data_IF_158693540128
#
_entry.id   IF_158693540128
#
_cell.length_a   1.000
_cell.length_b   1.000
_cell.length_c   1.000
_cell.angle_alpha   90.00
_cell.angle_beta   90.00
_cell.angle_gamma   90.00
#
_symmetry.space_group_name_H-M   'P 1'
#
loop_
_entity.id
_entity.type
_entity.pdbx_description
1 polymer ?
#
# COMPACT_ATOMS: atom_id res chain seq x y z
N UNK A 1 10.90 23.21 27.81
CA UNK A 1 11.44 21.83 28.26
C UNK A 1 10.45 20.68 28.35
N UNK A 2 10.45 20.21 27.15
CA UNK A 2 9.03 18.72 26.72
C UNK A 2 10.08 18.04 26.02
N UNK A 3 10.98 18.37 24.93
CA UNK A 3 11.76 17.11 24.39
C UNK A 3 12.48 16.48 24.46
N UNK A 4 12.80 16.40 26.18
CA UNK A 4 14.35 15.30 26.02
C UNK A 4 13.86 13.79 26.84
N UNK A 5 12.35 14.04 27.26
CA UNK A 5 11.95 12.45 27.83
C UNK A 5 11.63 11.68 26.63
N UNK A 6 10.89 12.54 25.80
CA UNK A 6 10.81 11.63 24.40
C UNK A 6 11.97 11.01 23.80
N UNK A 7 12.99 11.32 23.68
CA UNK A 7 14.61 10.75 23.31
C UNK A 7 14.95 9.81 24.08
N UNK A 8 14.82 10.23 25.57
CA UNK A 8 15.38 8.82 26.19
C UNK A 8 14.31 7.82 26.29
N UNK A 9 13.48 7.96 26.19
CA UNK A 9 12.35 7.10 26.43
C UNK A 9 12.84 5.57 24.52
N UNK A 10 12.77 6.33 23.44
CA UNK A 10 12.90 6.52 22.05
C UNK A 10 14.32 5.45 22.05
N UNK A 11 15.34 6.20 22.56
CA UNK A 11 17.10 5.26 22.84
C UNK A 11 16.62 3.70 23.88
N UNK A 12 15.72 4.20 24.85
CA UNK A 12 15.65 2.96 25.79
C UNK A 12 14.81 2.09 25.43
N UNK A 13 14.08 1.85 23.87
CA UNK A 13 13.28 1.24 23.22
C UNK A 13 13.46 0.43 22.44
N UNK A 14 14.68 1.11 21.55
CA UNK A 14 15.74 0.58 20.63
C UNK A 14 16.47 -0.70 21.39
N UNK A 15 17.14 0.14 22.69
CA UNK A 15 18.15 -0.88 23.52
C UNK A 15 17.20 -2.39 23.40
N UNK A 16 15.97 -2.29 24.02
CA UNK A 16 15.41 -3.12 24.56
C UNK A 16 15.32 -4.28 23.36
N UNK A 17 14.90 -4.04 22.20
CA UNK A 17 14.89 -4.39 20.60
C UNK A 17 15.82 -5.20 20.75
N UNK A 18 16.98 -4.58 20.67
CA UNK A 18 18.68 -4.91 20.48
C UNK A 18 19.23 -6.30 21.78
N UNK A 19 18.14 -5.93 22.62
CA UNK A 19 19.01 -7.05 23.68
C UNK A 19 17.65 -8.13 23.48
N UNK A 20 17.13 -8.81 22.43
CA UNK A 20 16.12 -9.54 22.10
C UNK A 20 16.80 -10.80 21.25
N UNK A 21 17.10 -9.78 20.42
CA UNK A 21 17.87 -10.50 18.93
C UNK A 21 19.14 -10.87 19.99
N UNK A 22 19.63 -10.65 20.98
CA UNK A 22 21.11 -11.41 21.30
C UNK A 22 20.39 -12.74 22.48
N UNK A 23 19.27 -13.09 22.35
CA UNK A 23 18.72 -14.14 22.83
C UNK A 23 18.64 -14.83 21.97
N UNK A 24 18.07 -14.60 20.33
CA UNK A 24 17.92 -15.77 19.59
C UNK A 24 19.37 -16.05 19.13
N UNK A 25 20.43 -15.54 19.17
CA UNK A 25 21.40 -16.20 18.42
C UNK A 25 22.56 -17.13 19.45
N UNK A 26 21.92 -17.46 20.41
CA UNK A 26 22.62 -18.31 21.40
C UNK A 26 21.99 -19.61 21.42
N UNK A 27 22.28 -20.69 20.92
CA UNK A 27 22.21 -21.97 21.60
C UNK A 27 22.00 -22.89 19.60
N UNK A 28 22.62 -23.95 19.35
CA UNK A 28 22.22 -24.60 18.29
C UNK A 28 20.92 -25.64 18.62
N UNK A 29 20.36 -26.19 17.52
CA UNK A 29 18.77 -26.41 17.92
C UNK A 29 18.64 -27.89 18.37
N UNK A 30 17.37 -27.59 19.54
CA UNK A 30 16.76 -28.76 20.05
C UNK A 30 15.39 -28.37 20.00
N UNK A 31 14.01 -28.66 19.41
CA UNK A 31 13.11 -29.52 19.37
C UNK A 31 12.29 -28.22 20.66
N UNK A 32 11.93 -27.88 20.72
CA UNK A 32 10.44 -27.74 21.35
C UNK A 32 9.30 -26.69 21.25
N UNK A 33 8.27 -26.60 20.93
CA UNK A 33 7.29 -25.61 20.87
C UNK A 33 7.30 -24.67 21.75
N UNK A 34 7.00 -23.31 21.67
CA UNK A 34 6.16 -22.36 23.36
C UNK A 34 5.40 -21.07 22.09
N UNK A 35 4.28 -21.16 22.57
CA UNK A 35 3.65 -19.78 21.98
C UNK A 35 4.25 -18.48 22.69
N UNK A 36 4.55 -17.86 21.70
CA UNK A 36 4.62 -16.03 22.33
C UNK A 36 3.53 -15.13 22.35
N UNK A 37 2.95 -14.54 23.90
CA UNK A 37 2.29 -13.81 23.75
C UNK A 37 1.92 -12.24 23.06
N UNK A 38 1.14 -11.72 22.80
CA UNK A 38 1.13 -10.81 22.13
C UNK A 38 0.88 -9.29 22.89
N UNK A 39 1.11 -8.56 22.87
CA UNK A 39 1.21 -7.23 23.79
C UNK A 39 -0.13 -6.27 23.19
N UNK A 40 -0.76 -6.98 22.80
CA UNK A 40 -2.48 -6.50 22.29
C UNK A 40 -3.50 -6.38 23.55
N UNK A 41 -3.25 -6.74 24.41
CA UNK A 41 -4.40 -7.68 25.31
C UNK A 41 -5.30 -6.69 25.78
N UNK A 42 -4.14 -5.76 26.22
CA UNK A 42 -4.81 -4.75 27.59
C UNK A 42 -5.38 -3.32 27.03
N UNK A 43 -5.59 -3.34 25.46
CA UNK A 43 -6.27 -2.28 25.13
C UNK A 43 -7.62 -2.47 24.45
N UNK A 44 -8.46 -3.88 24.46
CA UNK A 44 -9.29 -4.59 23.91
C UNK A 44 -10.69 -4.03 25.15
N UNK A 45 -10.20 -3.69 26.61
CA UNK A 45 -10.80 -3.76 27.90
C UNK A 45 -11.82 -1.86 27.35
N UNK A 46 -11.26 -1.76 27.00
CA UNK A 46 -11.82 0.05 26.91
C UNK A 46 -12.67 0.67 25.57
N UNK A 47 -13.08 -0.48 25.22
CA UNK A 47 -14.31 -0.26 24.23
C UNK A 47 -15.24 -0.92 24.47
N UNK A 48 -16.13 -1.24 25.05
CA UNK A 48 -16.87 -2.23 25.11
C UNK A 48 -17.99 -1.40 25.62
N UNK A 49 -18.02 0.02 25.51
CA UNK A 49 -19.59 0.40 26.43
C UNK A 49 -20.65 1.06 25.53
N UNK A 50 -20.55 1.55 24.09
CA UNK A 50 -21.19 2.26 23.54
C UNK A 50 -22.09 1.43 22.74
N UNK A 51 -23.59 1.46 22.78
CA UNK A 51 -24.57 1.25 22.25
C UNK A 51 -25.20 2.44 21.38
N UNK A 52 -25.91 2.65 19.98
CA UNK A 52 -26.49 3.18 19.53
C UNK A 52 -27.54 2.17 18.39
N UNK A 53 -28.95 2.36 18.46
CA UNK A 53 -30.03 1.68 17.84
C UNK A 53 -30.36 2.60 16.18
N UNK A 54 -31.23 1.56 15.69
CA UNK A 54 -31.20 1.55 13.96
C UNK A 54 -32.38 2.32 14.33
N UNK A 55 -33.10 2.81 12.91
CA UNK A 55 -34.66 2.79 12.79
C UNK A 55 -34.24 2.28 11.13
N UNK A 56 -34.94 1.39 10.56
CA UNK A 56 -36.40 0.65 9.51
C UNK A 56 -36.35 1.46 8.40
N UNK A 57 -36.32 0.46 7.16
CA UNK A 57 -36.48 0.44 5.92
C UNK A 57 -38.06 0.97 5.22
N UNK A 58 -38.21 1.64 4.69
CA UNK A 58 -39.85 1.60 3.43
C UNK A 58 -39.21 1.26 2.24
N UNK A 59 -40.15 0.35 1.34
CA UNK A 59 -40.02 0.07 0.36
C UNK A 59 -40.30 0.95 -0.91
N UNK A 60 -39.24 1.18 -2.04
CA UNK A 60 -39.89 2.53 -3.44
C UNK A 60 -40.92 1.32 -4.50
N UNK A 61 -41.56 1.20 -5.40
CA UNK A 61 -42.27 0.45 -5.85
C UNK A 61 -41.53 0.41 -7.56
N UNK A 62 -41.46 -0.21 -8.71
CA UNK A 62 -40.76 -0.92 -9.29
C UNK A 62 -41.39 0.30 -10.84
N UNK A 63 -40.86 0.34 -11.63
CA UNK A 63 -41.23 1.30 -12.88
C UNK A 63 -40.33 0.70 -14.42
N UNK A 64 -41.04 0.50 -15.57
CA UNK A 64 -40.41 -0.63 -16.45
C UNK A 64 -39.14 -0.12 -16.88
N UNK A 65 -38.96 -1.13 -17.57
CA UNK A 65 -37.40 -1.18 -18.49
C UNK A 65 -37.22 -0.51 -19.62
N UNK A 66 -37.95 0.28 -20.21
CA UNK A 66 -37.82 0.11 -21.93
C UNK A 66 -37.80 1.93 -22.36
N UNK A 67 -37.64 2.70 -20.58
CA UNK A 67 -37.15 4.03 -20.99
C UNK A 67 -35.46 4.55 -21.02
N UNK A 68 -34.82 3.29 -20.08
CA UNK A 68 -33.58 3.65 -20.12
C UNK A 68 -32.33 3.74 -20.94
N UNK A 69 -32.90 3.24 -22.15
CA UNK A 69 -31.62 3.07 -23.38
C UNK A 69 -31.58 4.10 -24.13
N UNK A 70 -32.98 5.39 -23.99
CA UNK A 70 -32.81 6.35 -24.73
C UNK A 70 -32.33 7.66 -23.74
N UNK A 71 -32.37 7.26 -22.85
CA UNK A 71 -32.49 8.23 -21.16
C UNK A 71 -29.95 8.07 -21.54
N UNK A 72 -29.59 6.90 -22.02
CA UNK A 72 -27.87 6.87 -21.89
C UNK A 72 -27.46 7.51 -22.82
N UNK A 73 -27.82 8.20 -23.77
CA UNK A 73 -27.35 8.53 -24.91
C UNK A 73 -27.11 9.90 -24.73
N UNK A 74 -28.49 10.70 -24.15
CA UNK A 74 -28.26 12.17 -23.72
C UNK A 74 -27.80 13.03 -22.31
N UNK A 75 -27.20 11.81 -21.53
CA UNK A 75 -26.89 12.02 -20.01
C UNK A 75 -25.46 12.28 -20.49
N UNK A 76 -24.54 12.32 -21.39
CA UNK A 76 -22.70 12.47 -21.49
C UNK A 76 -22.65 14.20 -21.96
N UNK A 77 -23.98 15.36 -22.20
CA UNK A 77 -23.49 16.36 -22.34
C UNK A 77 -23.99 17.02 -21.48
N UNK A 78 -24.46 16.80 -19.87
CA UNK A 78 -24.96 17.58 -19.39
C UNK A 78 -24.38 17.76 -17.63
N UNK A 79 -23.54 17.01 -17.50
CA UNK A 79 -22.58 17.18 -16.12
C UNK A 79 -22.27 18.67 -16.30
N UNK A 80 -22.97 19.31 -15.76
CA UNK A 80 -23.00 20.91 -15.82
C UNK A 80 -22.00 20.74 -14.04
N UNK A 81 -20.69 21.73 -14.42
CA UNK A 81 -20.09 22.23 -13.84
C UNK A 81 -20.38 22.72 -12.00
N UNK A 82 -21.56 22.56 -11.95
CA UNK A 82 -22.46 22.69 -10.68
C UNK A 82 -22.54 21.91 -9.50
N UNK A 83 -22.44 20.41 -9.78
CA UNK A 83 -22.25 19.86 -9.18
C UNK A 83 -20.91 19.05 -8.34
N UNK A 84 -19.79 19.59 -9.15
CA UNK A 84 -18.45 19.21 -8.91
C UNK A 84 -18.48 19.10 -6.97
N UNK A 85 -18.29 18.33 -6.52
CA UNK A 85 -17.99 18.27 -5.10
C UNK A 85 -16.49 18.04 -5.17
N UNK A 86 -16.13 19.81 -4.77
CA UNK A 86 -14.89 19.67 -5.24
C UNK A 86 -14.44 19.67 -3.53
N UNK A 87 -13.30 18.25 -3.46
CA UNK A 87 -12.44 18.42 -2.07
C UNK A 87 -11.64 19.38 -1.12
N UNK A 88 -10.61 19.67 -2.93
CA UNK A 88 -9.83 21.06 -2.34
C UNK A 88 -10.94 22.06 -2.42
N UNK A 89 -11.99 22.81 -3.03
CA UNK A 89 -12.31 23.56 -2.42
C UNK A 89 -13.31 23.92 -1.11
N UNK A 90 -13.43 22.61 -0.89
CA UNK A 90 -14.16 22.55 0.21
C UNK A 90 -13.42 22.96 1.21
N UNK A 91 -12.11 22.99 1.11
CA UNK A 91 -10.85 22.76 2.09
C UNK A 91 -9.86 23.48 1.72
N UNK A 92 -10.04 24.66 1.59
CA UNK A 92 -9.48 25.56 0.96
C UNK A 92 -8.67 26.77 2.17
N UNK A 93 -9.50 26.26 3.23
CA UNK A 93 -8.81 27.16 4.32
C UNK A 93 -8.10 26.14 5.17
N UNK A 94 -8.33 24.55 5.15
CA UNK A 94 -7.42 23.97 5.65
C UNK A 94 -5.68 23.99 5.29
N UNK A 95 -4.68 24.55 5.90
CA UNK A 95 -3.42 24.59 5.86
C UNK A 95 -2.50 22.71 6.08
N UNK A 96 -3.10 22.38 6.22
CA UNK A 96 -2.94 20.85 6.40
C UNK A 96 -3.20 20.14 5.51
N UNK A 97 -4.09 20.42 4.55
CA UNK A 97 -4.59 19.93 3.07
C UNK A 97 -4.36 20.57 2.06
N UNK A 98 -3.53 21.98 1.83
CA UNK A 98 -2.83 22.18 0.61
C UNK A 98 -3.91 22.28 -0.43
N UNK A 99 -4.81 22.80 -0.08
CA UNK A 99 -5.67 23.03 -1.74
C UNK A 99 -5.57 22.95 -2.96
N UNK A 100 -4.92 24.46 -2.65
CA UNK A 100 -4.45 25.39 -3.89
C UNK A 100 -3.31 24.71 -4.78
N UNK A 101 -2.60 23.34 -4.39
CA UNK A 101 -1.25 22.94 -5.14
C UNK A 101 -1.95 21.62 -5.85
N UNK A 102 -2.95 21.17 -4.49
CA UNK A 102 -3.33 19.37 -4.72
C UNK A 102 -3.04 18.88 -6.17
N UNK A 103 -4.39 19.87 -6.73
CA UNK A 103 -4.25 18.98 -8.65
C UNK A 103 -3.46 19.12 -9.14
N UNK A 104 -2.33 20.31 -9.01
CA UNK A 104 -0.81 20.71 -9.88
C UNK A 104 0.24 19.19 -9.45
N UNK A 105 0.10 19.15 -7.99
CA UNK A 105 0.91 17.89 -7.83
C UNK A 105 0.61 17.05 -8.13
N UNK A 106 -0.76 16.42 -8.65
CA UNK A 106 -1.06 15.32 -8.77
C UNK A 106 -0.69 15.14 -10.28
N UNK A 107 -0.73 16.14 -11.02
CA UNK A 107 -0.37 16.37 -12.58
C UNK A 107 0.70 16.56 -12.86
N UNK A 108 1.59 16.57 -12.10
CA UNK A 108 2.84 16.34 -11.96
C UNK A 108 3.44 15.01 -11.75
N UNK A 109 2.56 14.27 -10.76
CA UNK A 109 2.71 13.04 -10.49
C UNK A 109 2.70 11.87 -11.79
N UNK A 110 1.52 12.49 -11.98
CA UNK A 110 0.85 11.44 -13.46
C UNK A 110 1.71 11.38 -14.85
N UNK A 111 2.42 13.19 -15.11
CA UNK A 111 3.12 13.25 -15.89
C UNK A 111 4.43 12.27 -15.98
N UNK A 112 5.02 12.71 -14.19
CA UNK A 112 6.31 12.08 -13.98
C UNK A 112 6.83 10.49 -14.20
N UNK A 113 5.65 9.72 -13.83
CA UNK A 113 5.75 8.62 -13.82
C UNK A 113 5.22 7.79 -14.94
N UNK A 114 5.20 8.32 -16.17
CA UNK A 114 5.95 7.99 -17.87
C UNK A 114 7.41 7.71 -17.94
N UNK A 115 8.22 8.79 -17.13
CA UNK A 115 9.12 8.54 -17.15
C UNK A 115 10.18 7.32 -16.16
N UNK A 116 9.38 6.93 -14.94
CA UNK A 116 9.42 5.79 -14.73
C UNK A 116 9.29 4.44 -14.85
N UNK A 117 8.25 4.15 -15.76
CA UNK A 117 8.64 2.92 -16.34
C UNK A 117 9.38 1.55 -16.32
N UNK A 118 8.96 1.07 -16.18
CA UNK A 118 10.14 -0.11 -15.69
C UNK A 118 9.67 -1.60 -16.93
N UNK A 119 10.42 -1.39 -17.92
CA UNK A 119 10.08 -2.48 -18.55
C UNK A 119 10.98 -3.88 -17.83
N UNK A 120 10.55 -4.86 -19.04
CA UNK A 120 10.93 -6.40 -18.66
C UNK A 120 12.19 -6.45 -18.75
N UNK A 121 13.37 -6.35 -17.21
CA UNK A 121 14.68 -6.40 -17.52
C UNK A 121 14.92 -7.54 -16.76
N UNK A 122 14.30 -8.22 -16.51
CA UNK A 122 14.69 -9.55 -15.74
C UNK A 122 15.11 -10.73 -16.82
N UNK A 123 14.64 -10.57 -17.80
CA UNK A 123 14.93 -11.24 -19.15
C UNK A 123 16.68 -10.99 -19.64
N UNK A 124 17.15 -9.91 -19.58
CA UNK A 124 18.52 -9.94 -19.37
C UNK A 124 19.92 -10.19 -18.43
N UNK A 125 19.09 -10.29 -17.48
CA UNK A 125 19.79 -11.20 -16.14
C UNK A 125 19.46 -12.17 -16.37
N UNK A 126 21.25 -12.99 -16.23
CA UNK A 126 21.57 -14.21 -16.25
C UNK A 126 21.49 -15.45 -15.01
N UNK A 127 21.93 -14.22 -13.94
CA UNK A 127 21.90 -14.82 -12.77
C UNK A 127 21.13 -14.34 -11.37
N UNK A 128 20.34 -13.70 -11.66
CA UNK A 128 18.98 -13.17 -11.15
C UNK A 128 17.54 -14.11 -11.63
N UNK A 129 16.59 -14.29 -10.97
CA UNK A 129 15.17 -14.90 -11.04
C UNK A 129 14.32 -14.07 -10.62
N UNK A 130 12.98 -14.46 -11.04
CA UNK A 130 11.80 -13.36 -10.60
C UNK A 130 11.79 -13.96 -8.87
N UNK A 131 11.87 -14.99 -8.57
CA UNK A 131 11.98 -15.20 -7.35
C UNK A 131 12.81 -14.81 -6.11
N UNK A 132 14.23 -14.79 -6.90
CA UNK A 132 15.13 -14.00 -5.95
C UNK A 132 14.31 -12.30 -5.92
N UNK A 133 13.94 -11.73 -6.55
CA UNK A 133 13.38 -10.84 -6.19
C UNK A 133 12.58 -10.47 -5.77
N UNK A 134 11.61 -11.44 -5.69
CA UNK A 134 10.60 -11.70 -4.48
C UNK A 134 11.43 -12.18 -3.01
N UNK A 135 11.77 -12.66 -3.07
CA UNK A 135 12.63 -12.80 -1.82
C UNK A 135 13.36 -11.58 -1.59
N UNK A 136 13.97 -11.17 -2.19
CA UNK A 136 14.40 -9.55 -1.66
C UNK A 136 13.38 -8.38 -1.01
N UNK A 137 12.36 -8.40 -1.45
CA UNK A 137 11.04 -7.78 -1.76
C UNK A 137 10.62 -7.80 0.30
N UNK A 138 10.29 -9.17 0.15
CA UNK A 138 9.50 -9.88 1.27
C UNK A 138 10.45 -9.89 2.25
N UNK A 139 11.98 -9.67 2.60
CA UNK A 139 13.29 -9.65 3.53
C UNK A 139 12.69 -7.53 3.56
N UNK A 140 12.42 -6.99 2.24
CA UNK A 140 12.72 -5.17 2.54
C UNK A 140 11.32 -5.01 3.34
N UNK A 141 10.27 -5.84 3.18
CA UNK A 141 9.12 -5.26 4.18
C UNK A 141 9.43 -5.67 5.43
N UNK A 142 10.13 -6.49 6.08
CA UNK A 142 10.57 -7.29 7.60
C UNK A 142 11.33 -5.68 7.53
N UNK A 143 12.22 -5.62 7.16
CA UNK A 143 13.56 -5.02 7.84
C UNK A 143 12.25 -3.61 7.64
N UNK A 144 11.47 -2.86 6.91
CA UNK A 144 10.92 -1.46 6.78
C UNK A 144 9.49 -1.94 8.02
N UNK A 145 9.35 -3.01 8.71
CA UNK A 145 9.22 -3.02 9.67
C UNK A 145 9.81 -2.83 11.08
N UNK A 146 10.65 -3.45 11.39
CA UNK A 146 11.81 -3.71 12.35
C UNK A 146 12.30 -2.19 12.48
N UNK A 147 12.63 -1.80 11.52
CA UNK A 147 12.74 -0.27 11.83
C UNK A 147 11.92 0.96 12.11
N UNK A 148 10.35 0.46 11.67
CA UNK A 148 9.08 1.23 11.50
C UNK A 148 9.62 2.43 10.85
N UNK A 149 9.94 2.08 9.45
CA UNK A 149 9.80 2.96 8.58
C UNK A 149 8.56 3.84 7.84
N UNK A 150 8.44 4.62 7.58
CA UNK A 150 7.35 5.09 6.67
C UNK A 150 7.02 4.13 5.63
N UNK A 151 5.51 3.35 4.95
CA UNK A 151 5.26 2.97 4.15
C UNK A 151 6.21 3.64 2.82
N UNK A 152 5.80 4.58 2.57
CA UNK A 152 6.75 5.73 1.37
C UNK A 152 8.10 5.34 1.44
N UNK A 153 8.85 4.87 2.19
CA UNK A 153 9.84 4.76 2.89
C UNK A 153 10.58 2.66 2.06
N UNK A 154 9.56 2.28 2.29
CA UNK A 154 9.73 1.10 1.26
C UNK A 154 9.58 0.84 0.08
N UNK A 155 8.63 1.63 -0.40
CA UNK A 155 8.58 2.20 -1.92
C UNK A 155 9.64 3.33 -2.50
N UNK A 156 10.36 3.82 -1.26
CA UNK A 156 11.47 4.39 -1.72
C UNK A 156 13.17 3.97 -1.76
N UNK A 157 12.73 2.88 -0.72
CA UNK A 157 14.11 2.23 -0.44
C UNK A 157 15.33 2.92 0.02
N UNK A 158 15.11 4.03 1.22
CA UNK A 158 16.18 3.62 2.40
C UNK A 158 17.19 5.28 2.54
N UNK A 159 16.90 6.14 1.34
CA UNK A 159 17.89 7.75 1.60
C UNK A 159 16.54 9.27 2.10
N UNK A 160 15.35 8.42 1.96
CA UNK A 160 14.65 9.75 2.25
C UNK A 160 13.62 10.21 3.50
N UNK A 161 14.01 8.83 4.18
CA UNK A 161 13.01 9.26 5.49
C UNK A 161 13.62 9.99 6.58
N UNK A 162 12.92 10.77 7.22
CA UNK A 162 13.71 11.86 8.03
C UNK A 162 14.60 11.85 9.33
N UNK A 163 14.57 10.24 9.07
CA UNK A 163 15.39 9.80 10.21
C UNK A 163 15.98 8.07 9.57
N UNK A 164 17.05 8.64 8.79
CA UNK A 164 17.32 7.13 8.22
C UNK A 164 18.33 6.33 9.55
N UNK A 165 18.49 5.12 9.41
CA UNK A 165 19.15 4.24 10.29
C UNK A 165 20.76 4.62 9.70
N UNK A 166 21.49 4.30 10.76
CA UNK A 166 22.64 4.43 10.62
C UNK A 166 23.23 3.37 9.55
N UNK A 167 24.67 3.50 9.41
CA UNK A 167 25.12 2.47 8.63
C UNK A 167 25.32 1.19 9.16
N UNK A 168 25.97 1.27 10.27
CA UNK A 168 25.74 0.16 11.22
C UNK A 168 24.77 -0.86 11.09
N UNK A 169 23.48 -0.05 11.32
CA UNK A 169 22.37 -0.73 11.71
C UNK A 169 22.04 -1.34 10.09
N UNK A 170 22.32 -0.95 9.03
CA UNK A 170 22.55 -1.66 7.92
C UNK A 170 22.95 -2.52 7.23
N UNK A 171 24.34 -2.98 7.93
CA UNK A 171 25.29 -3.32 8.05
C UNK A 171 25.06 -4.98 9.12
N UNK A 172 24.54 -4.44 10.03
CA UNK A 172 24.25 -5.60 10.79
C UNK A 172 22.70 -6.05 10.55
N UNK A 173 21.56 -5.64 9.56
CA UNK A 173 20.68 -6.42 9.40
C UNK A 173 21.06 -7.20 8.04
N UNK A 174 22.30 -6.99 7.45
CA UNK A 174 22.51 -7.99 6.67
C UNK A 174 23.71 -8.71 6.81
N UNK A 175 23.68 -9.31 8.45
CA UNK A 175 24.23 -10.12 8.80
C UNK A 175 25.55 -10.06 8.84
N UNK A 176 26.68 -8.57 8.53
CA UNK A 176 27.70 -8.24 8.08
C UNK A 176 28.31 -9.01 7.13
N UNK A 177 27.38 -9.48 5.74
CA UNK A 177 27.81 -9.49 4.71
C UNK A 177 28.64 -8.89 3.73
N UNK A 178 28.36 -7.75 3.77
CA UNK A 178 29.15 -6.50 3.38
C UNK A 178 29.77 -5.86 4.32
N UNK A 179 30.44 -4.62 3.82
CA UNK A 179 31.55 -3.43 4.38
C UNK A 179 30.77 -2.43 4.33
N UNK A 180 31.09 -1.27 5.17
CA UNK A 180 30.74 0.07 4.77
C UNK A 180 30.65 0.71 3.44
N UNK A 181 32.04 0.54 2.84
CA UNK A 181 32.41 1.38 1.54
C UNK A 181 31.78 0.58 0.73
N UNK A 182 31.74 -1.27 0.62
CA UNK A 182 31.16 -1.68 -0.03
C UNK A 182 29.49 -0.66 -0.71
N UNK A 183 28.85 -0.87 0.52
CA UNK A 183 27.88 -0.38 0.59
C UNK A 183 27.42 1.26 0.41
N UNK A 184 28.55 2.12 0.31
CA UNK A 184 29.06 3.27 -0.12
C UNK A 184 29.22 3.57 -2.00
N UNK A 185 29.89 2.03 -2.09
CA UNK A 185 30.35 2.28 -3.82
C UNK A 185 29.08 2.06 -4.18
N UNK A 186 28.06 0.95 -3.89
CA UNK A 186 26.85 0.91 -4.10
C UNK A 186 25.93 2.18 -4.43
N UNK A 187 25.50 2.32 -2.92
CA UNK A 187 24.98 3.52 -2.96
C UNK A 187 25.31 4.81 -4.09
N UNK A 188 26.95 4.81 -4.51
CA UNK A 188 27.19 5.87 -5.70
C UNK A 188 27.28 5.50 -6.83
N UNK A 189 26.97 4.61 -6.95
CA UNK A 189 27.11 3.53 -8.15
C UNK A 189 25.57 3.83 -8.44
N UNK A 190 24.89 3.16 -7.56
CA UNK A 190 23.08 3.27 -8.11
C UNK A 190 22.75 4.78 -8.22
N UNK A 191 23.08 5.49 -7.38
CA UNK A 191 22.77 7.09 -7.48
C UNK A 191 23.02 8.03 -9.04
N UNK A 192 24.43 7.31 -9.62
CA UNK A 192 25.06 8.14 -10.76
C UNK A 192 24.12 6.86 -11.81
N UNK A 193 23.58 5.35 -11.82
CA UNK A 193 22.70 5.01 -12.86
C UNK A 193 21.58 5.80 -13.15
N UNK A 194 21.11 6.28 -12.05
CA UNK A 194 19.66 7.07 -11.60
C UNK A 194 19.89 8.67 -11.92
N UNK A 195 21.09 9.17 -12.38
CA UNK A 195 21.24 10.85 -12.97
C UNK A 195 20.57 11.46 -11.61
N UNK A 196 20.82 10.95 -10.24
CA UNK A 196 20.18 11.29 -9.03
C UNK A 196 18.79 11.67 -9.18
N UNK A 197 18.19 10.97 -10.14
CA UNK A 197 16.55 11.40 -9.99
C UNK A 197 16.37 10.34 -9.63
N UNK A 198 15.84 10.20 -8.51
CA UNK A 198 14.77 9.71 -7.29
C UNK A 198 13.85 10.18 -6.99
N UNK A 199 13.18 11.08 -7.87
CA UNK A 199 11.76 11.72 -7.93
C UNK A 199 10.50 10.83 -8.06
N UNK A 200 10.69 9.24 -8.22
CA UNK A 200 9.55 8.66 -8.82
C UNK A 200 8.67 8.62 -7.93
N UNK A 201 7.57 8.86 -8.49
CA UNK A 201 5.49 9.25 -8.25
C UNK A 201 5.80 7.25 -7.27
N UNK A 202 4.58 7.48 -6.11
CA UNK A 202 4.71 5.90 -5.49
C UNK A 202 3.11 5.67 -5.96
N UNK A 203 3.00 4.55 -5.95
CA UNK A 203 1.04 3.96 -5.53
C UNK A 203 0.59 4.52 -4.58
N UNK A 204 1.41 4.37 -3.36
CA UNK A 204 0.38 4.67 -2.06
C UNK A 204 0.63 6.06 -2.16
N UNK A 205 0.82 7.00 -2.75
CA UNK A 205 0.55 8.45 -2.44
C UNK A 205 -0.42 8.67 -3.31
N UNK A 206 -0.55 8.09 -4.41
CA UNK A 206 -1.88 8.09 -5.46
C UNK A 206 -3.34 7.75 -4.74
N UNK A 207 -2.98 6.49 -3.53
CA UNK A 207 -4.01 5.81 -3.18
C UNK A 207 -4.25 6.87 -1.60
N UNK A 208 -3.45 7.12 -1.11
CA UNK A 208 -3.77 8.30 0.05
C UNK A 208 -5.01 9.57 -0.38
N UNK A 209 -4.31 9.65 -1.69
CA UNK A 209 -5.14 10.84 -2.39
C UNK A 209 -6.73 10.57 -2.91
N UNK A 210 -6.67 9.62 -3.21
CA UNK A 210 -8.13 8.69 -3.88
C UNK A 210 -9.31 8.66 -2.71
N UNK A 211 -8.59 7.77 -1.93
CA UNK A 211 -9.02 7.81 -0.13
C UNK A 211 -9.55 8.58 0.11
N UNK A 212 -8.66 9.74 0.37
CA UNK A 212 -9.15 11.07 0.88
C UNK A 212 -9.99 11.76 0.26
N UNK A 213 -10.17 11.86 -1.17
CA UNK A 213 -11.30 12.79 -1.68
C UNK A 213 -12.82 12.19 -1.88
N UNK A 214 -12.76 10.81 -1.73
CA UNK A 214 -13.41 10.20 -1.74
C UNK A 214 -14.26 9.76 -0.43
N UNK A 215 -13.02 10.09 0.63
CA UNK A 215 -13.69 9.92 2.24
C UNK A 215 -13.56 8.31 2.29
N UNK A 216 -13.02 7.93 2.29
CA UNK A 216 -12.57 6.43 2.39
C UNK A 216 -12.45 5.69 3.72
N UNK A 217 -12.73 4.99 4.78
CA UNK A 217 -12.30 4.52 5.65
C UNK A 217 -11.09 3.57 5.83
N UNK A 218 -10.59 3.72 7.26
CA UNK A 218 -9.63 3.39 7.32
C UNK A 218 -8.82 2.02 6.11
N UNK A 219 -10.00 0.99 6.98
CA UNK A 219 -10.00 -0.47 6.28
C UNK A 219 -10.14 -0.97 5.03
N UNK A 220 -10.45 0.26 4.32
CA UNK A 220 -10.72 0.02 2.84
C UNK A 220 -9.03 0.79 2.29
N UNK A 221 -8.80 2.12 2.87
CA UNK A 221 -7.45 2.53 2.81
C UNK A 221 -6.04 1.01 2.89
N UNK A 222 -6.42 0.81 3.61
CA UNK A 222 -5.54 -0.70 4.21
C UNK A 222 -5.48 -1.67 3.45
N UNK A 223 -6.63 -2.03 3.39
CA UNK A 223 -6.78 -3.50 2.37
C UNK A 223 -6.00 -2.90 0.83
N UNK A 224 -6.33 -1.82 1.01
CA UNK A 224 -5.69 -1.31 -0.61
C UNK A 224 -4.36 -1.41 -0.97
N UNK A 225 -4.05 -0.65 0.41
CA UNK A 225 -2.39 -0.36 0.50
C UNK A 225 -1.80 -2.39 0.64
N UNK A 226 -2.48 -3.13 1.57
CA UNK A 226 -2.02 -4.58 1.22
C UNK A 226 -2.03 -5.42 0.14
N UNK A 227 -2.95 -4.91 -1.11
CA UNK A 227 -3.32 -5.42 -2.39
C UNK A 227 -1.82 -4.40 -3.40
N UNK A 228 -1.26 -3.26 -2.98
CA UNK A 228 -0.35 -2.93 -3.26
C UNK A 228 1.21 -3.64 -2.76
N UNK A 229 1.47 -3.49 -1.65
CA UNK A 229 2.86 -3.89 -1.15
C UNK A 229 2.34 -5.72 -1.27
N UNK A 230 1.33 -6.19 -1.63
CA UNK A 230 1.64 -7.61 -2.14
C UNK A 230 2.00 -7.76 -3.97
N UNK A 231 1.48 -6.66 -4.46
CA UNK A 231 1.77 -6.58 -5.97
C UNK A 231 3.01 -5.96 -6.09
N UNK A 232 3.94 -5.69 -5.06
CA UNK A 232 5.39 -5.86 -5.48
C UNK A 232 6.12 -7.01 -5.35
N UNK A 233 5.39 -8.53 -4.91
CA UNK A 233 6.03 -9.51 -5.05
C UNK A 233 6.02 -10.60 -6.17
N UNK A 234 4.96 -10.01 -7.11
CA UNK A 234 4.82 -10.27 -8.51
C UNK A 234 5.35 -9.20 -9.63
N UNK A 235 6.18 -10.33 -10.35
CA UNK A 235 7.07 -9.44 -11.68
C UNK A 235 5.98 -9.15 -12.38
N UNK A 236 4.79 -9.41 -12.59
CA UNK A 236 3.99 -9.10 -13.81
C UNK A 236 3.67 -7.74 -13.29
N UNK A 237 3.80 -6.83 -12.45
CA UNK A 237 3.26 -5.12 -11.77
C UNK A 237 3.72 -4.32 -12.64
N UNK A 238 5.14 -5.00 -12.77
CA UNK A 238 6.44 -3.71 -12.76
C UNK A 238 5.72 -2.98 -14.34
N UNK A 239 5.27 -3.39 -15.00
CA UNK A 239 4.82 -2.49 -16.10
C UNK A 239 3.35 -1.62 -15.79
N UNK A 240 2.84 -1.37 -15.36
CA UNK A 240 1.63 -0.79 -14.75
C UNK A 240 2.48 0.66 -14.12
N UNK A 241 1.59 1.58 -14.53
CA UNK A 241 1.33 2.83 -13.76
C UNK A 241 1.45 2.73 -12.44
N UNK A 242 2.07 3.62 -11.64
CA UNK A 242 1.32 3.48 -10.34
C UNK A 242 0.75 4.28 -9.98
N UNK A 243 -0.12 5.45 -10.49
CA UNK A 243 -1.42 5.85 -10.86
C UNK A 243 -2.22 4.96 -10.75
N UNK A 244 -2.14 4.07 -11.82
CA UNK A 244 -3.79 2.70 -12.35
C UNK A 244 -2.79 1.53 -11.51
N UNK A 245 -2.31 1.19 -10.63
CA UNK A 245 -1.56 0.32 -9.76
C UNK A 245 -2.11 0.57 -8.35
N UNK A 246 -2.63 1.92 -7.68
CA UNK A 246 -3.65 2.64 -7.29
C UNK A 246 -4.85 2.78 -7.01
N UNK A 247 -5.08 3.00 -8.60
CA UNK A 247 -6.36 2.84 -8.58
C UNK A 247 -7.57 1.93 -8.86
N UNK A 248 -6.62 0.76 -9.43
CA UNK A 248 -7.02 -0.70 -9.29
C UNK A 248 -7.05 -1.52 -7.86
N UNK A 249 -5.80 -1.17 -7.14
CA UNK A 249 -6.45 -1.80 -6.22
C UNK A 249 -7.14 -0.94 -5.43
N UNK A 250 -7.71 0.04 -5.21
CA UNK A 250 -8.69 0.77 -4.34
C UNK A 250 -10.31 -0.06 -4.80
N UNK A 251 -10.11 -0.05 -6.23
CA UNK A 251 -11.25 -0.49 -6.68
C UNK A 251 -11.56 -2.07 -6.20
N UNK A 252 -10.21 -2.76 -6.19
CA UNK A 252 -10.41 -4.06 -5.62
C UNK A 252 -11.02 -4.03 -3.82
N UNK A 253 -10.40 -3.04 -2.94
CA UNK A 253 -10.57 -2.35 -1.83
C UNK A 253 -12.02 -2.38 -1.69
N UNK A 254 -12.57 -1.48 -2.57
CA UNK A 254 -14.35 -1.48 -2.36
C UNK A 254 -14.98 -2.30 -2.94
N UNK A 255 -14.55 -3.21 -3.62
CA UNK A 255 -15.67 -4.17 -4.46
C UNK A 255 -15.62 -5.76 -3.26
N UNK A 256 -14.69 -5.29 -2.60
CA UNK A 256 -14.62 -6.49 -1.50
C UNK A 256 -15.38 -6.79 -0.61
N UNK A 257 -15.43 -5.15 -0.13
CA UNK A 257 -16.17 -4.65 1.16
C UNK A 257 -17.53 -4.17 0.71
N UNK A 258 -17.74 -4.72 -0.44
CA UNK A 258 -19.59 -4.59 -0.90
C UNK A 258 -19.62 -2.66 -0.99
N UNK A 259 -18.56 -1.98 -1.26
CA UNK A 259 -19.11 -0.85 -1.36
C UNK A 259 -19.02 0.46 -3.23
N UNK A 260 -19.83 1.10 -3.12
CA UNK A 260 -20.51 1.31 -4.30
C UNK A 260 -18.89 2.07 -4.84
N UNK A 261 -18.83 1.75 -6.11
CA UNK A 261 -17.90 2.92 -6.72
C UNK A 261 -18.30 3.59 -7.75
N UNK A 262 -18.52 4.73 -6.97
CA UNK A 262 -18.86 6.27 -7.74
C UNK A 262 -18.43 7.05 -8.59
N UNK A 263 -18.84 7.81 -8.80
CA UNK A 263 -18.48 9.07 -10.17
C UNK A 263 -17.06 9.81 -9.67
N UNK A 264 -17.26 10.08 -8.33
CA UNK A 264 -15.95 10.55 -7.56
C UNK A 264 -14.91 9.79 -7.28
N UNK A 265 -15.23 8.57 -7.50
CA UNK A 265 -13.81 7.72 -7.88
C UNK A 265 -13.11 7.87 -8.81
N UNK A 266 -14.06 7.48 -9.93
CA UNK A 266 -13.55 8.14 -11.32
C UNK A 266 -12.84 9.09 -12.01
N UNK A 267 -12.87 9.92 -11.12
CA UNK A 267 -12.62 11.24 -11.41
C UNK A 267 -11.48 11.39 -10.95
N UNK A 268 -11.33 11.16 -9.57
CA UNK A 268 -10.00 11.69 -8.76
C UNK A 268 -8.88 10.53 -9.54
N UNK A 269 -9.27 9.13 -9.68
CA UNK A 269 -8.43 8.24 -10.25
C UNK A 269 -7.86 8.52 -11.49
N UNK A 270 -9.01 9.06 -12.46
CA UNK A 270 -8.69 9.53 -14.11
C UNK A 270 -9.04 8.34 -14.56
N UNK A 271 -9.60 6.89 -14.04
CA UNK A 271 -9.80 5.71 -14.70
C UNK A 271 -10.89 5.28 -14.55
N UNK A 272 -11.73 4.92 -15.41
CA UNK A 272 -12.96 4.34 -15.58
C UNK A 272 -13.12 3.34 -14.93
N UNK A 273 -14.10 2.49 -14.40
CA UNK A 273 -14.61 1.02 -14.02
C UNK A 273 -13.81 0.12 -14.58
N UNK A 274 -14.52 0.67 -15.90
CA UNK A 274 -14.42 -0.99 -16.58
C UNK A 274 -12.90 -0.83 -17.19
N UNK A 275 -11.99 0.00 -17.56
CA UNK A 275 -10.59 0.01 -17.95
C UNK A 275 -9.64 -0.09 -16.37
N UNK A 276 -10.41 -0.11 -15.31
CA UNK A 276 -9.40 -0.85 -13.92
C UNK A 276 -10.04 -2.54 -13.82
N UNK A 277 -10.90 -3.19 -14.46
CA UNK A 277 -11.54 -4.42 -14.29
C UNK A 277 -9.90 -5.38 -14.39
N UNK A 278 -9.93 -4.93 -15.58
CA UNK A 278 -8.75 -6.51 -15.71
C UNK A 278 -7.62 -6.25 -14.76
N UNK A 279 -7.23 -4.89 -14.80
CA UNK A 279 -6.13 -5.05 -13.81
C UNK A 279 -6.30 -5.98 -11.72
N UNK A 280 -7.69 -4.81 -11.86
CA UNK A 280 -8.24 -5.44 -10.07
C UNK A 280 -8.30 -6.63 -10.25
N UNK A 281 -8.46 -7.74 -11.39
CA UNK A 281 -9.21 -8.88 -11.19
C UNK A 281 -7.12 -9.66 -11.37
N UNK A 282 -6.52 -9.09 -12.06
CA UNK A 282 -4.74 -9.51 -12.07
C UNK A 282 -4.52 -9.24 -9.99
N UNK A 283 -4.63 -8.18 -10.15
CA UNK A 283 -4.42 -8.32 -8.51
C UNK A 283 -5.34 -8.97 -7.48
N UNK A 284 -6.22 -9.08 -7.58
CA UNK A 284 -7.16 -10.21 -6.74
C UNK A 284 -6.47 -11.59 -6.81
N UNK A 285 -6.25 -12.08 -8.14
CA UNK A 285 -5.79 -13.38 -8.35
C UNK A 285 -4.37 -13.44 -7.72
N UNK A 286 -3.62 -12.25 -7.94
CA UNK A 286 -2.47 -12.27 -7.01
C UNK A 286 -2.24 -12.56 -5.50
N UNK A 287 -3.30 -11.81 -4.99
CA UNK A 287 -3.61 -11.74 -3.89
C UNK A 287 -4.21 -13.19 -3.05
N UNK A 288 -4.90 -13.90 -3.92
CA UNK A 288 -5.57 -15.44 -3.76
C UNK A 288 -4.76 -16.44 -4.16
N UNK A 289 -3.53 -16.23 -4.71
CA UNK A 289 -2.52 -17.04 -5.14
C UNK A 289 -1.52 -17.22 -3.62
N UNK A 290 -1.14 -18.54 -3.39
CA UNK A 290 -0.34 -18.93 -2.69
C UNK A 290 1.24 -18.31 -3.00
N UNK A 291 1.63 -18.09 -1.63
CA UNK A 291 2.98 -17.58 -2.28
C UNK A 291 3.84 -18.53 -3.04
N UNK A 292 4.58 -17.66 -4.11
CA UNK A 292 5.37 -18.99 -4.33
C UNK A 292 6.50 -19.89 -3.76
N UNK A 293 7.07 -19.57 -2.92
CA UNK A 293 7.92 -19.85 -1.60
C UNK A 293 6.96 -19.85 -0.50
N UNK A 294 6.96 -20.70 0.43
CA UNK A 294 5.84 -20.95 1.67
C UNK A 294 7.31 -19.93 3.08
N UNK A 295 8.25 -19.27 2.39
CA UNK A 295 8.70 -18.56 3.04
C UNK A 295 8.35 -16.71 3.19
N UNK A 296 7.49 -16.59 1.87
CA UNK A 296 6.86 -15.31 1.02
C UNK A 296 6.07 -15.19 2.18
N UNK A 297 5.87 -15.01 3.47
CA UNK A 297 4.83 -14.80 4.22
C UNK A 297 5.06 -13.05 5.13
N UNK A 298 6.09 -12.55 5.00
CA UNK A 298 6.12 -11.23 6.16
C UNK A 298 4.39 -10.37 5.73
N UNK A 299 4.60 -10.20 4.20
CA UNK A 299 3.05 -9.19 3.83
C UNK A 299 1.55 -9.46 4.08
N UNK A 300 2.17 -10.65 4.23
CA UNK A 300 0.71 -11.85 4.56
C UNK A 300 0.44 -11.27 6.11
N UNK A 301 1.67 -11.97 6.71
CA UNK A 301 1.63 -11.88 8.37
C UNK A 301 1.51 -10.23 8.84
N UNK A 302 2.44 -9.40 8.31
CA UNK A 302 1.49 -8.42 8.82
C UNK A 302 0.39 -7.67 8.64
N UNK A 303 -0.21 -7.85 7.51
CA UNK A 303 -1.99 -6.94 7.25
C UNK A 303 -3.17 -8.68 7.88
N UNK A 304 -2.68 -9.24 7.97
CA UNK A 304 -3.62 -10.59 9.23
C UNK A 304 -3.15 -9.88 10.73
N UNK A 305 -2.34 -8.74 10.96
CA UNK A 305 -2.43 -8.26 12.21
C UNK A 305 -3.57 -7.28 12.92
N UNK A 306 -4.50 -7.23 14.12
CA UNK A 306 -4.93 -6.69 14.33
C UNK A 306 -4.93 -5.42 14.19
N UNK A 307 -3.91 -4.24 13.89
CA UNK A 307 -3.40 -3.18 13.95
C UNK A 307 -3.55 -2.63 12.48
N UNK A 308 -3.91 -3.79 11.40
CA UNK A 308 -3.97 -3.80 10.04
C UNK A 308 -5.27 -4.37 9.53
N UNK A 309 -6.13 -4.06 10.77
CA UNK A 309 -7.76 -4.95 10.32
C UNK A 309 -8.01 -6.26 10.01
N UNK A 310 -6.92 -7.19 9.83
CA UNK A 310 -6.83 -8.19 9.37
C UNK A 310 -6.87 -8.15 8.37
N UNK A 311 -6.82 -7.22 7.64
CA UNK A 311 -7.44 -7.19 5.79
C UNK A 311 -6.89 -8.15 4.90
N UNK A 312 -5.56 -8.79 5.18
CA UNK A 312 -5.40 -10.20 4.46
C UNK A 312 -5.90 -10.99 4.70
N UNK A 313 -7.07 -11.10 5.56
CA UNK A 313 -7.81 -12.75 5.98
C UNK A 313 -8.82 -11.94 4.75
N UNK A 314 -9.44 -10.85 4.47
CA UNK A 314 -10.17 -10.48 3.34
C UNK A 314 -10.29 -11.77 2.57
N UNK A 315 -11.58 -12.65 1.98
CA UNK A 315 -11.16 -13.40 1.24
C UNK A 315 -10.86 -12.86 0.19
N UNK A 316 -10.50 -13.48 -1.48
CA UNK A 316 -10.01 -13.16 -2.73
C UNK A 316 -11.70 -12.94 -3.39
N UNK A 317 -11.72 -12.47 -4.02
CA UNK A 317 -12.96 -12.29 -5.11
C UNK A 317 -13.41 -13.54 -5.84
N UNK A 318 -14.44 -13.61 -6.29
CA UNK A 318 -14.32 -14.94 -7.29
C UNK A 318 -14.74 -14.54 -8.57
N UNK A 319 -14.25 -14.33 -9.63
CA UNK A 319 -13.86 -13.76 -10.95
C UNK A 319 -15.61 -14.24 -11.18
N UNK A 320 -15.66 -13.29 -11.93
CA UNK A 320 -17.44 -13.45 -12.78
C UNK A 320 -17.15 -14.23 -14.07
N UNK A 321 -16.00 -14.06 -14.66
CA UNK A 321 -15.17 -14.61 -16.11
C UNK A 321 -13.97 -15.07 -15.92
N UNK A 322 -13.85 -16.66 -16.76
CA UNK A 322 -12.41 -16.84 -17.10
C UNK A 322 -11.24 -16.18 -17.61
N UNK A 323 -12.13 -15.06 -18.20
CA UNK A 323 -10.91 -14.27 -19.11
C UNK A 323 -10.33 -13.47 -18.30
N UNK A 324 -10.61 -13.11 -17.33
CA UNK A 324 -9.61 -12.35 -15.93
C UNK A 324 -8.86 -13.07 -15.58
N UNK A 325 -8.47 -14.33 -15.70
CA UNK A 325 -7.15 -14.94 -15.17
C UNK A 325 -6.51 -15.46 -15.84
N UNK A 326 -6.25 -14.98 -17.52
CA UNK A 326 -5.19 -15.20 -18.20
C UNK A 326 -4.10 -14.12 -18.65
#
# INVERSE_FOLDING_TARGET
MVNTRNQTQQKSFCHQAMSRLKRSASSPPQHQSNSKRSAFGDLTNALSGVQISSPSETKLQTRSAKSLENLKVQQAAWITEEFRNDYDKNNEFDPYEIPNYAEDIFDYYRCRERKFLVKDYLRKQKSITKEMRAILIDWMVEVQENFEFNHETLYQAVKMERCPPSIEDFLYICDNAYTAEEVFEKERDILKHLEFDIGFPLSYRFLRRYARVTNADLVTLTFARYVLENSLLHYEFIKYKESHLAAAAYLLACTARELEWTTEHAQVCGYSKENLMPLMWKLNAAVAKPPLNAELKHIYEKYSHVIFHEVAKIPALIPPSNQYLK
#
